data_IF_068222731444
#
_entry.id   IF_068222731444
#
_cell.length_a   1.000
_cell.length_b   1.000
_cell.length_c   1.000
_cell.angle_alpha   90.00
_cell.angle_beta   90.00
_cell.angle_gamma   90.00
#
_symmetry.space_group_name_H-M   'P 1'
#
loop_
_entity.id
_entity.type
_entity.pdbx_description
1 polymer ?
#
# COMPACT_ATOMS: atom_id res chain seq x y z
N UNK A 1 20.98 -55.99 34.80
CA UNK A 1 19.98 -55.61 33.36
C UNK A 1 19.11 -54.87 34.07
N UNK A 2 18.95 -53.87 33.74
CA UNK A 2 18.26 -52.60 33.99
C UNK A 2 18.52 -51.37 33.06
N UNK A 3 17.27 -50.99 32.53
CA UNK A 3 17.29 -49.41 31.68
C UNK A 3 15.68 -49.74 31.74
N UNK A 4 15.43 -47.87 32.35
CA UNK A 4 14.92 -47.28 30.95
C UNK A 4 15.36 -46.00 31.56
N UNK A 5 16.12 -45.29 30.35
CA UNK A 5 15.73 -45.05 28.78
C UNK A 5 14.29 -44.09 29.28
N UNK A 6 13.97 -42.58 30.15
CA UNK A 6 13.35 -42.00 30.44
C UNK A 6 13.68 -40.77 30.56
N UNK A 7 13.73 -39.86 29.39
CA UNK A 7 13.47 -38.00 29.67
C UNK A 7 14.50 -37.37 28.56
N UNK A 8 13.73 -38.18 27.34
CA UNK A 8 14.12 -37.20 26.28
C UNK A 8 12.55 -36.48 25.68
N UNK A 9 12.03 -35.29 25.28
CA UNK A 9 11.21 -34.82 24.47
C UNK A 9 10.56 -33.32 25.90
N UNK A 10 11.70 -32.37 26.11
CA UNK A 10 11.21 -30.96 26.37
C UNK A 10 11.75 -30.41 25.36
N UNK A 11 11.43 -29.71 24.31
CA UNK A 11 11.65 -28.20 23.77
C UNK A 11 11.72 -28.36 22.22
N UNK A 12 10.44 -28.64 21.00
CA UNK A 12 10.14 -28.30 19.90
C UNK A 12 8.94 -27.54 19.91
N UNK A 13 8.72 -26.42 20.34
CA UNK A 13 7.59 -25.67 20.52
C UNK A 13 7.20 -24.12 19.79
N UNK A 14 8.47 -23.75 19.11
CA UNK A 14 8.83 -22.22 18.84
C UNK A 14 9.11 -22.48 17.68
N UNK A 15 8.51 -22.68 16.30
CA UNK A 15 9.28 -22.52 15.10
C UNK A 15 7.89 -22.21 14.21
N UNK A 16 6.32 -21.48 14.49
CA UNK A 16 5.37 -21.54 13.75
C UNK A 16 4.98 -19.98 13.45
N UNK A 17 6.05 -18.77 14.28
CA UNK A 17 5.47 -17.47 14.44
C UNK A 17 6.36 -16.53 13.22
N UNK A 18 6.48 -17.29 12.04
CA UNK A 18 7.03 -16.01 11.22
C UNK A 18 6.72 -15.89 10.02
N UNK A 19 5.37 -15.95 9.31
CA UNK A 19 5.37 -15.75 7.79
C UNK A 19 4.62 -14.17 7.83
N UNK A 20 4.62 -13.31 9.13
CA UNK A 20 3.42 -12.07 8.78
C UNK A 20 4.11 -10.83 8.55
N UNK A 21 5.36 -10.66 9.09
CA UNK A 21 6.17 -9.16 9.12
C UNK A 21 6.88 -8.80 7.97
N UNK A 22 6.82 -9.30 6.64
CA UNK A 22 8.05 -8.96 5.63
C UNK A 22 7.29 -8.37 4.83
N UNK A 23 6.70 -6.90 4.80
CA UNK A 23 5.94 -6.28 3.47
C UNK A 23 6.76 -5.74 3.03
N UNK A 24 7.10 -4.80 1.81
CA UNK A 24 7.67 -3.58 1.91
C UNK A 24 7.25 -2.81 2.29
N UNK A 25 8.64 -1.85 3.01
CA UNK A 25 8.95 -0.93 4.39
C UNK A 25 8.38 0.18 3.35
N UNK A 26 8.24 0.09 2.19
CA UNK A 26 8.12 1.69 1.24
C UNK A 26 6.88 1.47 0.42
N UNK A 27 6.44 2.51 -0.41
CA UNK A 27 5.53 2.45 -1.52
C UNK A 27 6.47 1.48 -2.62
N UNK A 28 5.48 0.79 -3.72
CA UNK A 28 6.28 0.23 -4.73
C UNK A 28 5.24 0.37 -5.78
N UNK A 29 5.68 0.51 -7.27
CA UNK A 29 5.05 0.67 -8.08
C UNK A 29 6.05 -0.06 -9.71
N UNK A 30 4.79 -1.14 -9.87
CA UNK A 30 5.52 -1.71 -11.24
C UNK A 30 4.50 -1.89 -11.71
N UNK A 31 4.91 -2.23 -13.67
CA UNK A 31 3.66 -2.72 -14.88
C UNK A 31 2.42 -1.47 -15.00
N UNK A 32 2.95 -0.20 -14.13
CA UNK A 32 1.75 0.99 -14.69
C UNK A 32 2.84 2.01 -15.53
N UNK A 33 1.74 2.48 -16.50
CA UNK A 33 2.19 3.25 -17.68
C UNK A 33 2.30 4.87 -17.32
N UNK A 34 2.91 5.56 -18.01
CA UNK A 34 2.28 7.21 -17.53
C UNK A 34 0.96 7.07 -18.08
N UNK A 35 0.10 6.47 -19.09
CA UNK A 35 -1.21 6.46 -19.09
C UNK A 35 -1.82 6.43 -18.46
N UNK A 36 -1.77 5.32 -17.55
CA UNK A 36 -2.28 4.67 -16.52
C UNK A 36 -2.11 5.72 -14.79
N UNK A 37 -1.36 6.35 -15.02
CA UNK A 37 -0.88 7.09 -13.44
C UNK A 37 -2.42 8.15 -13.63
N UNK A 38 -2.62 8.78 -14.35
CA UNK A 38 -3.55 9.98 -14.14
C UNK A 38 -5.29 8.87 -13.38
N UNK A 39 -5.48 7.94 -14.02
CA UNK A 39 -6.41 7.09 -13.74
C UNK A 39 -6.19 6.62 -12.14
N UNK A 40 -5.27 5.88 -11.89
CA UNK A 40 -4.78 5.55 -11.05
C UNK A 40 -4.65 6.37 -9.39
N UNK A 41 -4.12 7.71 -9.80
CA UNK A 41 -3.89 8.80 -8.83
C UNK A 41 -5.19 9.62 -8.70
N UNK A 42 -5.86 9.71 -9.45
CA UNK A 42 -7.61 10.10 -9.41
C UNK A 42 -8.29 9.35 -7.98
N UNK A 43 -8.32 7.55 -8.73
CA UNK A 43 -8.97 6.89 -7.32
C UNK A 43 -8.41 6.56 -6.23
N UNK A 44 -6.68 6.60 -6.36
CA UNK A 44 -6.60 6.56 -5.03
C UNK A 44 -6.80 7.88 -3.68
N UNK A 45 -6.70 9.38 -5.01
CA UNK A 45 -7.13 10.60 -4.05
C UNK A 45 -8.06 10.38 -3.40
N UNK A 46 -9.05 10.02 -4.62
CA UNK A 46 -10.12 10.26 -4.31
C UNK A 46 -10.98 9.63 -2.88
N UNK A 47 -10.61 7.98 -2.84
CA UNK A 47 -10.95 7.26 -2.01
C UNK A 47 -9.90 7.87 -0.39
N UNK A 48 -9.05 8.30 -0.20
CA UNK A 48 -7.79 9.14 0.59
C UNK A 48 -9.08 9.98 0.91
N UNK A 49 -9.74 10.61 0.17
CA UNK A 49 -10.44 12.10 0.46
C UNK A 49 -11.73 11.65 0.89
N UNK A 50 -12.43 10.56 0.72
CA UNK A 50 -13.51 9.63 1.19
C UNK A 50 -13.04 9.22 2.83
N UNK A 51 -11.63 9.34 2.97
CA UNK A 51 -11.45 8.91 4.58
C UNK A 51 -10.72 9.56 5.60
N UNK A 52 -10.05 10.90 4.77
CA UNK A 52 -9.99 11.90 5.70
C UNK A 52 -10.23 13.17 4.97
N UNK A 53 -10.32 14.30 6.06
CA UNK A 53 -10.43 15.60 5.22
C UNK A 53 -9.57 16.15 4.76
N UNK A 54 -9.87 16.42 3.44
CA UNK A 54 -8.81 17.02 2.40
C UNK A 54 -8.45 18.38 2.93
N UNK A 55 -9.41 19.42 3.47
CA UNK A 55 -8.55 20.65 3.14
C UNK A 55 -8.02 20.71 4.58
N UNK A 56 -7.64 19.79 5.69
CA UNK A 56 -7.04 20.16 6.98
C UNK A 56 -6.02 18.98 7.33
N UNK A 57 -5.76 18.16 6.17
CA UNK A 57 -5.21 16.98 6.39
C UNK A 57 -3.62 16.73 5.70
N UNK A 58 -2.77 16.96 6.16
CA UNK A 58 -1.72 16.46 5.42
C UNK A 58 -1.18 15.31 5.55
N UNK A 59 -0.76 14.81 4.40
CA UNK A 59 -0.71 13.46 3.76
C UNK A 59 1.39 13.53 3.82
N UNK A 60 1.58 12.15 4.15
CA UNK A 60 2.87 12.44 4.30
C UNK A 60 3.06 10.91 3.15
N UNK A 61 3.45 11.39 1.92
CA UNK A 61 3.24 10.39 0.19
C UNK A 61 4.59 9.48 0.90
N UNK A 62 4.38 8.75 1.08
CA UNK A 62 5.92 7.41 1.08
C UNK A 62 6.30 6.91 -0.55
N UNK A 63 7.27 7.10 -0.26
CA UNK A 63 7.90 7.08 -2.28
C UNK A 63 8.65 5.99 -2.16
N UNK A 64 8.59 4.99 -3.43
CA UNK A 64 9.05 3.65 -3.69
C UNK A 64 10.71 3.79 -3.52
N UNK A 65 10.87 2.64 -2.69
CA UNK A 65 12.66 2.86 -2.03
C UNK A 65 13.33 2.19 -3.93
N UNK A 66 14.29 2.48 -3.66
CA UNK A 66 15.62 2.26 -4.92
C UNK A 66 15.67 2.87 -5.90
N UNK A 67 16.04 2.72 -7.06
CA UNK A 67 16.10 3.19 -8.43
C UNK A 67 15.32 2.85 -9.54
N UNK A 68 13.86 2.71 -8.55
CA UNK A 68 12.76 2.27 -9.74
C UNK A 68 12.84 3.19 -11.09
N UNK A 69 13.35 3.64 -11.82
CA UNK A 69 13.90 4.90 -12.54
C UNK A 69 12.66 4.92 -13.59
N UNK A 70 11.66 4.34 -13.07
CA UNK A 70 10.37 5.19 -13.65
C UNK A 70 8.80 5.15 -12.93
N UNK A 71 9.13 5.72 -12.23
CA UNK A 71 7.93 5.99 -11.65
C UNK A 71 7.08 7.05 -11.87
N UNK A 72 6.24 6.68 -12.65
CA UNK A 72 4.88 7.64 -13.26
C UNK A 72 3.81 7.94 -12.43
N UNK A 73 4.00 7.38 -11.33
CA UNK A 73 2.48 7.26 -10.44
C UNK A 73 2.87 8.62 -9.29
N UNK A 74 3.94 8.42 -8.78
CA UNK A 74 3.83 8.97 -7.80
C UNK A 74 4.03 10.67 -8.07
N UNK A 75 4.50 11.09 -8.80
CA UNK A 75 4.48 12.73 -9.02
C UNK A 75 2.79 13.26 -9.17
N UNK A 76 2.43 12.55 -10.32
CA UNK A 76 0.98 12.29 -10.56
C UNK A 76 -0.07 12.35 -9.35
N UNK A 77 0.30 11.34 -8.40
CA UNK A 77 -1.02 11.17 -7.55
C UNK A 77 -0.17 12.42 -6.19
N UNK A 78 0.84 12.84 -6.10
CA UNK A 78 1.16 13.90 -4.87
C UNK A 78 0.35 15.29 -5.73
N UNK A 79 0.31 15.68 -6.66
CA UNK A 79 -0.06 16.87 -7.55
C UNK A 79 -2.14 16.44 -7.58
N UNK A 80 -2.42 15.29 -7.94
CA UNK A 80 -3.76 14.91 -7.12
C UNK A 80 -4.11 15.42 -5.86
N UNK A 81 -3.68 14.91 -4.68
CA UNK A 81 -3.39 15.05 -3.63
C UNK A 81 -3.57 16.43 -3.17
N UNK A 82 -3.15 16.79 -3.78
CA UNK A 82 -2.51 18.26 -3.32
C UNK A 82 -3.85 19.25 -4.07
N UNK A 83 -4.32 18.86 -5.35
CA UNK A 83 -5.27 19.09 -6.43
C UNK A 83 -6.50 19.23 -5.71
N UNK A 84 -7.20 18.59 -4.56
CA UNK A 84 -8.28 18.19 -4.31
C UNK A 84 -7.99 18.55 -2.54
N UNK A 85 -6.96 18.99 -2.23
CA UNK A 85 -7.01 19.88 -1.28
C UNK A 85 -6.32 19.25 0.27
N UNK A 86 -5.68 18.21 0.13
CA UNK A 86 -4.33 17.68 1.24
C UNK A 86 -3.03 18.84 1.12
N UNK A 87 -2.69 18.88 2.36
CA UNK A 87 -1.89 19.08 2.46
C UNK A 87 -0.51 17.80 1.97
N UNK A 88 0.72 18.19 1.27
CA UNK A 88 1.82 17.09 1.14
C UNK A 88 3.08 16.99 1.15
N UNK A 89 3.39 16.60 2.43
CA UNK A 89 4.50 16.17 2.31
C UNK A 89 5.44 15.60 2.09
N UNK A 90 6.58 15.41 1.47
CA UNK A 90 7.74 14.78 1.13
C UNK A 90 7.98 13.18 1.72
N UNK A 91 8.74 12.27 1.34
CA UNK A 91 9.63 11.51 2.35
C UNK A 91 10.75 12.11 3.25
N UNK A 92 11.72 13.08 3.25
CA UNK A 92 12.35 13.86 3.36
C UNK A 92 11.93 14.54 4.84
N UNK A 93 10.25 15.03 4.47
CA UNK A 93 9.96 16.21 5.87
C UNK A 93 9.40 15.92 6.58
N UNK A 94 9.77 16.09 7.82
CA UNK A 94 9.12 15.75 8.82
C UNK A 94 7.92 16.91 8.98
N UNK A 95 6.79 15.87 8.97
CA UNK A 95 5.47 16.61 9.10
C UNK A 95 4.50 16.00 10.51
N UNK A 96 4.45 16.52 11.86
CA UNK A 96 4.36 15.82 12.88
C UNK A 96 2.60 16.29 12.82
N UNK A 97 1.74 14.60 12.59
CA UNK A 97 0.80 14.47 12.61
C UNK A 97 0.09 14.19 11.37
N UNK A 98 1.15 14.41 10.10
CA UNK A 98 0.44 13.87 8.95
C UNK A 98 -0.21 12.10 8.94
N UNK A 99 -1.13 12.29 8.33
CA UNK A 99 -1.20 10.63 7.74
C UNK A 99 -0.33 10.04 7.19
N UNK A 100 0.61 8.87 7.33
CA UNK A 100 1.09 8.12 6.28
C UNK A 100 0.63 7.77 5.03
N UNK A 101 0.68 7.68 4.55
CA UNK A 101 0.44 7.21 2.84
C UNK A 101 1.14 6.43 2.18
N UNK A 102 0.97 4.99 2.01
CA UNK A 102 1.61 4.03 1.49
C UNK A 102 0.80 3.47 0.53
N UNK A 103 1.46 2.96 -1.24
CA UNK A 103 0.57 2.53 -1.78
C UNK A 103 1.80 1.77 -2.83
N UNK A 104 1.24 0.20 -2.80
CA UNK A 104 1.54 -0.92 -3.52
C UNK A 104 0.83 -0.87 -4.62
N UNK A 105 1.31 -1.09 -5.66
CA UNK A 105 0.68 -1.10 -7.19
C UNK A 105 1.56 -2.23 -7.61
N UNK A 106 0.72 -3.55 -7.68
CA UNK A 106 2.05 -4.93 -8.17
C UNK A 106 1.11 -5.38 -9.25
N UNK A 107 1.89 -5.90 -10.30
CA UNK A 107 1.63 -6.52 -11.16
C UNK A 107 0.24 -7.96 -11.47
N UNK A 108 -0.93 -7.92 -11.39
CA UNK A 108 -2.14 -9.49 -10.81
C UNK A 108 -2.58 -9.62 -12.46
N UNK A 109 -2.65 -10.70 -13.06
CA UNK A 109 -3.42 -11.13 -14.12
C UNK A 109 -2.53 -10.10 -15.35
N UNK A 110 -4.06 -9.86 -16.01
CA UNK A 110 -3.96 -8.87 -16.80
C UNK A 110 -4.28 -7.28 -16.94
N UNK A 111 -3.63 -7.15 -15.57
CA UNK A 111 -3.80 -5.44 -14.44
C UNK A 111 -2.97 -5.38 -13.37
N UNK A 112 -3.42 -4.93 -12.73
CA UNK A 112 -2.27 -4.17 -11.05
C UNK A 112 -3.46 -4.01 -9.93
N UNK A 113 -3.24 -5.08 -9.21
CA UNK A 113 -3.54 -4.63 -7.57
C UNK A 113 -3.03 -3.59 -7.08
N UNK A 114 -4.16 -2.62 -7.00
CA UNK A 114 -4.06 -1.34 -5.82
C UNK A 114 -3.83 -1.73 -4.34
N UNK A 115 -2.81 -1.42 -3.45
CA UNK A 115 -3.12 -1.86 -2.26
C UNK A 115 -3.01 -0.17 -1.30
N UNK A 116 -3.41 0.03 -0.53
CA UNK A 116 -3.08 1.59 0.18
C UNK A 116 -3.16 1.08 1.56
N UNK A 117 -2.45 1.96 2.17
CA UNK A 117 -1.91 1.82 3.57
C UNK A 117 -1.89 3.19 3.93
N UNK A 118 -3.18 3.53 5.28
CA UNK A 118 -2.89 4.25 5.64
C UNK A 118 -3.47 4.45 7.52
N UNK A 119 -3.05 5.20 8.55
CA UNK A 119 -3.67 4.81 9.77
C UNK A 119 -3.28 3.33 9.92
N UNK A 120 -4.57 3.28 10.23
CA UNK A 120 -5.10 1.38 10.19
C UNK A 120 -5.82 0.99 9.52
N UNK A 121 -5.49 1.80 8.61
CA UNK A 121 -7.06 1.23 6.99
C UNK A 121 -5.65 0.70 6.12
N UNK A 122 -6.24 -0.41 5.81
CA UNK A 122 -5.41 -0.94 4.48
C UNK A 122 -7.06 -1.60 3.71
N UNK A 123 -7.01 -0.82 2.29
CA UNK A 123 -7.58 -0.79 1.26
C UNK A 123 -6.94 -1.64 0.09
N UNK A 124 -7.87 -2.47 -0.76
CA UNK A 124 -7.17 -2.64 -1.87
C UNK A 124 -8.14 -3.16 -2.80
N UNK A 125 -7.99 -2.93 -4.18
CA UNK A 125 -8.68 -2.90 -5.51
C UNK A 125 -7.74 -3.56 -6.42
N UNK A 126 -8.54 -4.26 -7.34
CA UNK A 126 -8.21 -4.71 -8.60
C UNK A 126 -8.64 -3.80 -9.77
N UNK A 127 -7.60 -3.58 -10.78
CA UNK A 127 -7.41 -2.98 -12.08
C UNK A 127 -7.63 -3.72 -12.79
N UNK A 128 -7.94 -3.96 -14.10
CA UNK A 128 -8.04 -4.88 -15.23
C UNK A 128 -7.72 -3.82 -16.45
N UNK A 129 -6.69 -4.77 -17.14
CA UNK A 129 -6.51 -3.67 -18.80
C UNK A 129 -7.75 -4.26 -19.70
N UNK A 130 -8.76 -3.08 -20.13
CA UNK A 130 -9.72 -3.01 -21.01
C UNK A 130 -9.16 -3.95 -22.58
N UNK A 131 -9.86 -4.29 -23.51
CA UNK A 131 -9.81 -4.50 -25.15
C UNK A 131 -8.68 -3.43 -25.55
N UNK A 132 -8.99 -2.31 -24.76
CA UNK A 132 -7.94 -1.38 -25.40
C UNK A 132 -6.22 -0.96 -24.93
N UNK A 133 -6.31 -1.53 -23.87
CA UNK A 133 -5.36 -1.80 -22.95
C UNK A 133 -5.14 -0.96 -21.82
N UNK A 134 -6.33 -0.21 -21.90
CA UNK A 134 -6.28 0.85 -20.74
C UNK A 134 -7.10 0.20 -19.40
N UNK A 135 -6.31 0.68 -18.37
CA UNK A 135 -6.60 0.08 -17.12
C UNK A 135 -8.17 0.28 -16.36
N UNK A 136 -9.05 -0.13 -16.49
CA UNK A 136 -10.56 0.09 -15.65
C UNK A 136 -10.61 -0.34 -14.23
N UNK A 137 -11.48 -0.40 -13.35
CA UNK A 137 -11.51 -0.67 -12.15
C UNK A 137 -12.39 -1.72 -12.36
N UNK A 138 -11.44 -3.24 -11.55
CA UNK A 138 -12.38 -4.33 -11.54
C UNK A 138 -13.04 -5.01 -10.23
N UNK A 139 -13.05 -3.95 -9.69
CA UNK A 139 -13.85 -3.83 -8.20
C UNK A 139 -13.23 -2.92 -7.35
N UNK A 140 -14.96 -2.36 -6.68
CA UNK A 140 -14.57 -1.86 -5.43
C UNK A 140 -13.49 -1.68 -4.43
N UNK A 141 -13.17 -0.75 -3.74
CA UNK A 141 -12.24 -1.21 -2.63
C UNK A 141 -12.64 -1.75 -1.55
N UNK A 142 -11.83 -3.13 -1.34
CA UNK A 142 -12.34 -3.99 -0.21
C UNK A 142 -11.48 -3.45 0.68
N UNK A 143 -11.44 -2.74 2.12
CA UNK A 143 -11.11 -2.31 3.05
C UNK A 143 -10.95 -3.29 4.39
N UNK A 144 -9.91 -3.22 5.15
CA UNK A 144 -9.45 -3.74 6.37
C UNK A 144 -9.59 -2.71 7.72
N UNK A 145 -9.66 -2.76 8.63
CA UNK A 145 -8.91 -1.75 9.72
C UNK A 145 -8.90 -2.71 10.74
N UNK A 146 -7.77 -2.31 11.13
CA UNK A 146 -7.27 -2.89 12.32
C UNK A 146 -7.38 -2.47 13.58
N UNK A 147 -7.77 -3.51 14.16
CA UNK A 147 -8.33 -3.48 15.79
C UNK A 147 -7.20 -2.46 16.64
N UNK A 148 -8.35 -1.10 17.97
CA UNK A 148 -7.41 -0.30 18.40
C UNK A 148 -7.55 -1.35 19.61
N UNK A 149 -6.01 -0.97 19.61
CA UNK A 149 -5.63 -1.61 21.47
C UNK A 149 -5.80 -0.78 21.99
#
# INVERSE_FOLDING_TARGET
MRHPLHAAVVGVALLLGGCASFGPRSSYVEAVTPADAPLLAADIAGFVSDRLPAASTTVALDEPAGELASDSLTPVLRDELRRIGFGVAGADQKAPGAHALRYLVTPLNAGVLVRLQFDRTTASRLWLRNSAGTLQAGSPFTVREDAAE
#
